data_IF_233043077917
#
_entry.id   IF_233043077917
#
_cell.length_a   1.000
_cell.length_b   1.000
_cell.length_c   1.000
_cell.angle_alpha   90.00
_cell.angle_beta   90.00
_cell.angle_gamma   90.00
#
_symmetry.space_group_name_H-M   'P 1'
#
loop_
_entity.id
_entity.type
_entity.pdbx_description
1 polymer ?
#
# COMPACT_ATOMS: atom_id res chain seq x y z
N UNK A 1 48.82 3.35 9.11
CA UNK A 1 48.39 4.95 8.46
C UNK A 1 47.61 4.19 7.17
N UNK A 2 46.83 4.33 6.98
CA UNK A 2 45.43 4.79 7.24
C UNK A 2 44.25 3.41 6.93
N UNK A 3 43.25 3.75 7.58
CA UNK A 3 42.13 2.90 7.61
C UNK A 3 41.09 3.72 6.70
N UNK A 4 40.44 3.54 5.75
CA UNK A 4 39.43 4.55 4.57
C UNK A 4 37.88 3.95 5.17
N UNK A 5 37.56 4.65 6.35
CA UNK A 5 36.58 4.37 6.53
C UNK A 5 35.10 4.75 5.54
N UNK A 6 34.60 4.34 4.68
CA UNK A 6 33.71 4.28 3.42
C UNK A 6 32.57 4.82 4.39
N UNK A 7 31.90 6.11 5.03
CA UNK A 7 30.93 6.44 5.28
C UNK A 7 29.51 6.70 4.19
N UNK A 8 29.02 5.20 4.53
CA UNK A 8 27.90 5.20 4.39
C UNK A 8 26.64 5.99 4.38
N UNK A 9 26.23 6.95 3.43
CA UNK A 9 25.13 8.18 3.99
C UNK A 9 24.09 7.47 3.18
N UNK A 10 23.40 7.33 4.39
CA UNK A 10 22.00 6.56 4.46
C UNK A 10 21.11 7.83 4.20
N UNK A 11 20.54 7.95 3.26
CA UNK A 11 19.68 8.91 2.73
C UNK A 11 18.39 8.19 3.28
N UNK A 12 17.62 8.95 4.25
CA UNK A 12 15.83 8.85 4.62
C UNK A 12 15.19 8.72 3.75
N UNK A 13 14.60 7.72 3.20
CA UNK A 13 12.86 7.75 1.57
C UNK A 13 12.17 8.75 2.63
N UNK A 14 12.11 9.80 2.19
CA UNK A 14 10.82 10.56 1.98
C UNK A 14 9.69 9.99 0.79
N UNK A 15 8.55 9.36 1.32
CA UNK A 15 7.65 8.55 0.62
C UNK A 15 6.84 10.18 0.26
N UNK A 16 7.09 10.23 -1.23
CA UNK A 16 5.54 11.20 -1.88
C UNK A 16 4.17 10.73 -2.03
N UNK A 17 3.07 10.65 -0.96
CA UNK A 17 1.94 11.05 -1.89
C UNK A 17 1.69 10.91 -3.10
N UNK A 18 0.94 10.11 -3.90
CA UNK A 18 0.67 10.77 -5.01
C UNK A 18 -1.07 11.19 -5.68
N UNK A 19 -1.20 11.25 -4.56
CA UNK A 19 -2.97 11.72 -4.69
C UNK A 19 -3.48 10.01 -5.35
N UNK A 20 -2.92 9.25 -5.48
CA UNK A 20 -3.68 7.71 -6.37
C UNK A 20 -4.45 7.00 -5.46
N UNK A 21 -5.50 6.94 -5.80
CA UNK A 21 -6.10 6.32 -4.97
C UNK A 21 -7.16 5.25 -5.60
N UNK A 22 -7.66 4.03 -5.06
CA UNK A 22 -8.01 2.57 -5.29
C UNK A 22 -9.14 2.43 -4.24
N UNK A 23 -10.42 2.56 -4.88
CA UNK A 23 -11.89 1.74 -4.12
C UNK A 23 -12.54 0.62 -4.75
N UNK A 24 -12.41 -0.10 -4.05
CA UNK A 24 -13.24 -1.32 -4.10
C UNK A 24 -14.62 -0.55 -3.02
N UNK A 25 -15.67 -1.70 -3.30
CA UNK A 25 -17.36 -1.57 -2.81
C UNK A 25 -17.71 -3.20 -2.99
N UNK A 26 -18.24 -3.79 -1.66
CA UNK A 26 -18.74 -4.72 -1.74
C UNK A 26 -20.08 -4.78 -0.14
N UNK A 27 -20.57 -6.44 -0.13
CA UNK A 27 -21.76 -6.25 0.88
C UNK A 27 -21.33 -7.45 1.28
N UNK A 28 -21.45 -7.80 2.90
CA UNK A 28 -21.07 -8.91 3.41
C UNK A 28 -22.48 -9.05 4.35
N UNK A 29 -23.13 -10.68 4.10
CA UNK A 29 -24.40 -11.54 4.97
C UNK A 29 -23.95 -11.29 5.97
N UNK A 30 -24.25 -11.03 7.03
CA UNK A 30 -24.34 -11.10 8.69
C UNK A 30 -25.31 -11.37 8.79
N UNK A 31 -25.61 -12.40 10.06
CA UNK A 31 -26.63 -12.81 11.15
C UNK A 31 -28.08 -11.28 11.21
N UNK A 32 -26.83 -10.17 12.13
CA UNK A 32 -27.66 -9.10 11.95
C UNK A 32 -28.31 -8.25 11.17
N UNK A 33 -28.20 -8.77 9.92
CA UNK A 33 -28.43 -8.48 8.59
C UNK A 33 -27.22 -7.49 7.86
N UNK A 34 -27.67 -7.26 6.07
CA UNK A 34 -26.48 -6.92 4.90
C UNK A 34 -25.62 -5.98 5.87
N UNK A 35 -24.40 -5.75 5.42
CA UNK A 35 -23.25 -4.57 5.92
C UNK A 35 -22.95 -4.46 4.58
N UNK A 36 -23.00 -2.97 4.10
CA UNK A 36 -22.19 -2.69 2.96
C UNK A 36 -20.93 -2.50 3.56
N UNK A 37 -19.97 -2.13 2.60
CA UNK A 37 -18.31 -2.23 2.95
C UNK A 37 -17.68 -1.47 1.54
N UNK A 38 -16.69 -0.56 2.32
CA UNK A 38 -16.06 0.29 1.36
C UNK A 38 -14.53 0.42 1.37
N UNK A 39 -13.73 -0.31 0.69
CA UNK A 39 -12.12 -0.05 1.27
C UNK A 39 -11.61 1.43 0.33
N UNK A 40 -10.41 1.70 0.80
CA UNK A 40 -10.10 2.79 -0.27
C UNK A 40 -8.65 2.81 0.21
N UNK A 41 -8.09 2.29 -0.88
CA UNK A 41 -6.57 2.06 -0.66
C UNK A 41 -5.87 3.74 -1.35
N UNK A 42 -5.15 4.11 -0.09
CA UNK A 42 -4.40 5.24 -0.47
C UNK A 42 -2.37 4.71 -0.95
N UNK A 43 -2.14 5.00 -2.10
CA UNK A 43 -0.90 4.46 -2.85
C UNK A 43 0.30 5.64 -2.65
N UNK A 44 1.17 5.18 -2.06
CA UNK A 44 2.42 5.78 -1.80
C UNK A 44 3.90 5.25 -2.48
N UNK A 45 4.35 6.08 -2.93
CA UNK A 45 5.79 5.48 -3.71
C UNK A 45 6.75 5.71 -2.72
N UNK A 46 7.76 5.00 -2.68
CA UNK A 46 8.93 4.88 -1.57
C UNK A 46 10.38 4.65 -2.72
N UNK A 47 11.07 5.42 -2.52
CA UNK A 47 12.43 5.59 -3.45
C UNK A 47 13.69 5.36 -2.61
N UNK A 48 14.63 4.28 -3.57
CA UNK A 48 15.92 4.23 -2.58
C UNK A 48 17.14 4.26 -3.48
N UNK A 49 18.01 4.80 -2.96
CA UNK A 49 19.33 5.10 -3.94
C UNK A 49 19.96 4.33 -3.64
N UNK A 50 20.65 3.30 -4.28
CA UNK A 50 21.70 2.40 -4.50
C UNK A 50 22.61 2.46 -5.57
N UNK A 51 23.66 1.63 -5.22
CA UNK A 51 24.92 1.84 -6.05
C UNK A 51 25.53 3.11 -5.89
N UNK A 52 27.22 3.50 -7.19
CA UNK A 52 27.92 4.35 -7.09
C UNK A 52 27.87 4.96 -8.45
N UNK A 53 28.03 5.84 -8.90
CA UNK A 53 28.14 6.80 -9.86
C UNK A 53 30.01 6.52 -10.12
N UNK A 54 29.88 5.96 -11.23
CA UNK A 54 31.38 5.53 -11.76
C UNK A 54 32.04 6.54 -12.50
N UNK A 55 33.90 6.49 -12.59
CA UNK A 55 34.42 7.32 -13.42
C UNK A 55 34.29 7.35 -14.90
N UNK A 56 34.42 8.29 -15.70
CA UNK A 56 34.00 8.08 -16.84
C UNK A 56 34.85 6.99 -17.34
N UNK A 57 34.66 6.30 -18.45
CA UNK A 57 34.86 4.86 -19.33
C UNK A 57 34.48 4.03 -18.32
N UNK A 58 33.71 4.24 -16.90
CA UNK A 58 33.60 3.02 -16.30
C UNK A 58 31.86 2.72 -16.34
N UNK A 59 31.06 1.61 -16.13
CA UNK A 59 29.38 1.61 -15.92
C UNK A 59 29.50 2.00 -14.95
N UNK A 60 28.26 2.87 -14.53
CA UNK A 60 27.71 3.20 -12.99
C UNK A 60 26.64 1.63 -12.99
N UNK A 61 26.98 1.28 -11.37
CA UNK A 61 26.26 0.86 -10.69
C UNK A 61 25.18 2.10 -10.27
N UNK A 62 24.76 3.19 -10.42
CA UNK A 62 23.61 3.65 -9.68
C UNK A 62 22.34 3.21 -9.98
N UNK A 63 21.49 3.22 -9.04
CA UNK A 63 19.96 2.60 -10.11
C UNK A 63 19.28 3.44 -8.20
N UNK A 64 17.78 3.43 -8.65
CA UNK A 64 16.29 3.95 -7.98
C UNK A 64 16.29 2.27 -7.73
N UNK A 65 15.72 1.99 -6.68
CA UNK A 65 15.36 1.20 -6.75
C UNK A 65 13.74 1.44 -5.81
N UNK A 66 12.66 1.15 -6.37
CA UNK A 66 11.29 1.69 -5.75
C UNK A 66 10.44 1.08 -5.50
N UNK A 67 9.36 1.25 -4.36
CA UNK A 67 7.95 0.44 -4.21
C UNK A 67 7.21 1.01 -3.94
N UNK A 68 6.01 0.80 -4.23
CA UNK A 68 4.11 1.35 -4.30
C UNK A 68 3.50 0.78 -3.37
N UNK A 69 3.35 1.24 -2.13
CA UNK A 69 2.74 0.52 -0.78
C UNK A 69 1.05 1.25 -1.20
N UNK A 70 0.23 0.16 -0.40
CA UNK A 70 -0.96 1.00 0.05
C UNK A 70 -1.56 0.73 0.98
N UNK A 71 -2.11 2.02 1.36
CA UNK A 71 -2.51 1.82 3.06
C UNK A 71 -4.47 1.78 3.31
N UNK A 72 -4.65 0.92 3.37
CA UNK A 72 -6.23 0.96 3.23
C UNK A 72 -6.99 0.97 4.01
N UNK A 73 -7.63 2.16 4.16
CA UNK A 73 -9.11 2.39 4.79
C UNK A 73 -10.20 1.57 4.33
N UNK A 74 -11.11 0.94 5.55
CA UNK A 74 -12.41 -0.19 5.41
C UNK A 74 -13.02 0.86 6.09
N UNK A 75 -14.27 0.91 5.75
CA UNK A 75 -15.52 1.57 5.83
C UNK A 75 -16.82 0.82 5.68
N UNK A 76 -17.02 0.28 7.16
CA UNK A 76 -18.36 -1.17 7.01
C UNK A 76 -19.58 0.02 7.92
N UNK A 77 -20.94 -0.28 7.07
CA UNK A 77 -22.02 0.07 7.53
C UNK A 77 -23.27 -1.16 8.19
N UNK A 78 -23.38 -1.32 9.05
CA UNK A 78 -24.32 -2.15 9.32
C UNK A 78 -25.58 -1.82 8.95
N UNK A 79 -26.84 -2.67 8.76
CA UNK A 79 -28.40 -2.42 8.46
C UNK A 79 -28.71 -1.21 9.93
N UNK A 80 -28.34 -1.61 11.31
CA UNK A 80 -28.42 -0.85 12.10
C UNK A 80 -27.99 0.23 12.52
N UNK A 81 -26.91 0.86 11.26
CA UNK A 81 -26.07 2.23 11.21
C UNK A 81 -25.15 2.17 12.18
N UNK A 82 -24.74 1.21 12.89
CA UNK A 82 -23.16 0.97 13.36
C UNK A 82 -22.05 0.53 12.18
N UNK A 83 -21.60 1.69 12.62
CA UNK A 83 -20.23 2.19 11.75
C UNK A 83 -18.78 1.78 12.27
N UNK A 84 -17.81 0.68 11.83
CA UNK A 84 -16.69 0.58 11.50
C UNK A 84 -16.03 1.16 10.48
N UNK A 85 -14.71 1.27 11.43
CA UNK A 85 -13.61 2.00 10.28
C UNK A 85 -12.18 1.43 10.80
N UNK A 86 -11.26 0.78 10.25
CA UNK A 86 -10.28 -0.12 10.35
C UNK A 86 -9.05 0.97 9.01
N UNK A 87 -7.74 0.66 9.51
CA UNK A 87 -6.69 1.25 8.46
C UNK A 87 -5.75 -0.47 8.39
N UNK A 88 -5.39 -0.79 6.93
CA UNK A 88 -4.77 -2.07 7.13
C UNK A 88 -3.74 -1.60 6.39
N UNK A 89 -2.60 -1.96 6.70
CA UNK A 89 -1.11 -1.66 5.95
C UNK A 89 -0.98 -2.94 5.37
N UNK A 90 -0.49 -2.72 4.27
CA UNK A 90 -0.10 -3.51 3.13
C UNK A 90 1.48 -3.77 2.70
N UNK A 91 1.66 -5.11 2.58
CA UNK A 91 3.26 -5.02 1.75
C UNK A 91 3.37 -4.35 0.37
N UNK A 92 4.08 -4.12 -0.32
CA UNK A 92 4.62 -3.37 -1.76
C UNK A 92 3.45 -4.16 -2.52
N UNK A 93 2.72 -3.69 -3.40
CA UNK A 93 2.28 -3.95 -4.36
C UNK A 93 2.77 -3.97 -5.63
N UNK A 94 3.22 -3.65 -6.26
CA UNK A 94 4.44 -3.28 -7.57
C UNK A 94 5.70 -2.96 -7.10
N UNK A 95 6.60 -3.07 -7.61
CA UNK A 95 8.02 -2.50 -6.90
C UNK A 95 8.97 -2.66 -8.19
N UNK A 96 10.14 -1.83 -8.52
CA UNK A 96 10.78 -2.07 -9.60
C UNK A 96 12.58 -1.27 -9.55
N UNK A 97 12.99 -1.01 -10.36
CA UNK A 97 14.57 -0.34 -10.84
C UNK A 97 14.80 0.28 -11.57
N UNK A 98 14.86 1.15 -11.62
CA UNK A 98 15.59 2.21 -13.04
C UNK A 98 16.88 3.01 -13.08
N UNK A 99 17.94 2.87 -13.76
CA UNK A 99 18.75 2.91 -13.92
C UNK A 99 19.40 4.37 -13.13
N UNK A 100 20.16 5.16 -12.93
CA UNK A 100 20.14 6.47 -12.63
C UNK A 100 20.22 6.99 -11.17
N UNK A 101 19.83 8.05 -11.14
CA UNK A 101 19.39 9.11 -9.70
C UNK A 101 18.01 9.03 -9.64
N UNK A 102 17.60 8.41 -8.20
CA UNK A 102 15.89 8.43 -8.00
C UNK A 102 15.19 10.43 -8.12
N UNK A 103 16.24 11.19 -8.17
CA UNK A 103 15.46 12.52 -8.62
C UNK A 103 15.42 12.63 -10.05
N UNK A 104 16.03 12.01 -10.92
CA UNK A 104 15.46 12.06 -12.24
C UNK A 104 14.76 10.83 -12.33
N UNK A 105 14.07 10.20 -11.49
CA UNK A 105 13.29 9.08 -12.24
C UNK A 105 11.87 9.16 -11.46
N UNK A 106 11.49 10.36 -10.72
CA UNK A 106 10.43 10.43 -9.81
C UNK A 106 9.00 10.25 -10.83
N UNK A 107 9.20 10.87 -11.96
CA UNK A 107 8.13 10.93 -13.20
C UNK A 107 7.66 9.65 -13.65
N UNK A 108 8.77 8.81 -14.46
CA UNK A 108 8.83 8.07 -15.26
C UNK A 108 8.01 6.92 -13.83
N UNK A 109 8.74 6.82 -13.09
CA UNK A 109 8.31 5.73 -11.75
C UNK A 109 7.00 5.90 -11.40
N UNK A 110 6.42 7.44 -11.49
CA UNK A 110 4.76 7.84 -11.00
C UNK A 110 4.27 7.03 -11.91
N UNK A 111 4.40 7.45 -13.52
CA UNK A 111 3.45 6.91 -14.52
C UNK A 111 3.74 5.88 -14.65
N UNK A 112 4.72 4.69 -14.62
CA UNK A 112 5.06 3.20 -14.26
C UNK A 112 3.94 3.09 -13.00
N UNK A 113 3.52 3.23 -12.08
CA UNK A 113 2.84 2.89 -10.96
C UNK A 113 1.44 2.87 -11.32
N UNK A 114 1.19 4.45 -12.01
CA UNK A 114 -0.18 4.57 -12.54
C UNK A 114 -0.67 3.81 -13.85
N UNK A 115 0.29 2.53 -14.49
CA UNK A 115 0.32 1.94 -15.79
C UNK A 115 -0.06 1.01 -15.00
N UNK A 116 0.15 0.47 -13.73
CA UNK A 116 -0.35 -0.52 -13.03
C UNK A 116 -1.84 -0.49 -11.94
N UNK A 117 -2.42 0.19 -12.51
CA UNK A 117 -3.97 0.33 -11.67
C UNK A 117 -4.60 -0.74 -11.67
N UNK A 118 -4.71 -1.87 -12.91
CA UNK A 118 -5.32 -3.08 -12.38
C UNK A 118 -4.89 -4.00 -11.22
N UNK A 119 -3.18 -3.78 -11.33
CA UNK A 119 -2.75 -4.66 -10.68
C UNK A 119 -3.24 -4.08 -8.56
N UNK A 120 -3.27 -2.91 -8.60
CA UNK A 120 -3.65 -2.51 -7.46
C UNK A 120 -4.96 -2.69 -7.22
N UNK A 121 -5.86 -2.50 -8.11
CA UNK A 121 -7.50 -3.28 -7.96
C UNK A 121 -7.27 -4.33 -7.15
N UNK A 122 -6.60 -5.46 -8.21
CA UNK A 122 -6.90 -6.89 -7.96
C UNK A 122 -6.20 -7.24 -6.28
N UNK A 123 -5.15 -6.33 -6.15
CA UNK A 123 -4.49 -6.71 -4.93
C UNK A 123 -5.66 -5.75 -3.82
N UNK A 124 -6.48 -5.04 -4.06
CA UNK A 124 -7.00 -4.42 -3.37
C UNK A 124 -8.85 -5.50 -3.13
N UNK A 125 -8.88 -6.14 -4.07
CA UNK A 125 -10.13 -6.58 -4.08
C UNK A 125 -9.61 -8.22 -2.98
N UNK A 126 -8.36 -8.62 -3.29
CA UNK A 126 -7.98 -9.68 -2.60
C UNK A 126 -7.80 -9.94 -1.15
N UNK A 127 -7.56 -8.47 -0.70
CA UNK A 127 -7.46 -8.17 0.48
C UNK A 127 -8.83 -7.88 1.33
N UNK A 128 -9.73 -7.32 0.55
CA UNK A 128 -11.16 -7.27 1.08
C UNK A 128 -11.76 -8.24 1.29
N UNK A 129 -11.64 -9.88 0.49
CA UNK A 129 -12.07 -11.09 0.78
C UNK A 129 -11.60 -11.76 1.54
N UNK A 130 -9.97 -11.43 2.04
CA UNK A 130 -9.22 -11.65 3.21
C UNK A 130 -9.72 -11.24 4.50
N UNK A 131 -10.10 -9.98 4.47
CA UNK A 131 -10.32 -9.24 5.71
C UNK A 131 -11.93 -9.50 6.22
N UNK A 132 -12.46 -10.14 5.59
CA UNK A 132 -13.77 -10.25 5.93
C UNK A 132 -14.42 -10.81 6.95
N UNK A 133 -13.25 -12.36 7.00
CA UNK A 133 -13.49 -13.16 7.97
C UNK A 133 -13.27 -12.09 10.10
N UNK A 134 -12.46 -11.35 9.58
CA UNK A 134 -12.00 -10.22 10.49
C UNK A 134 -13.66 -9.05 10.61
N UNK A 135 -13.70 -8.57 9.91
CA UNK A 135 -15.26 -7.81 9.83
C UNK A 135 -16.51 -8.71 10.42
N UNK A 136 -16.64 -10.19 10.32
CA UNK A 136 -17.65 -10.28 11.01
C UNK A 136 -17.36 -11.19 12.06
N UNK A 137 -16.04 -11.00 12.68
CA UNK A 137 -15.85 -11.30 14.35
C UNK A 137 -16.01 -9.73 14.60
N UNK A 138 -15.71 -8.78 14.24
CA UNK A 138 -15.74 -7.14 14.52
C UNK A 138 -17.64 -6.53 15.16
N UNK A 139 -17.92 -7.45 14.25
CA UNK A 139 -19.91 -7.58 13.86
C UNK A 139 -20.64 -7.76 15.11
N UNK A 140 -19.77 -9.73 15.33
CA UNK A 140 -20.36 -10.51 16.21
C UNK A 140 -19.85 -9.78 17.65
N UNK A 141 -18.93 -8.92 17.72
CA UNK A 141 -18.74 -8.42 19.55
C UNK A 141 -19.61 -7.68 19.42
N UNK A 142 -20.20 -6.72 18.42
CA UNK A 142 -20.97 -5.56 18.30
C UNK A 142 -22.50 -5.70 19.07
N UNK A 143 -22.89 -6.88 18.17
CA UNK A 143 -24.08 -7.42 18.22
C UNK A 143 -24.49 -8.64 19.44
N UNK A 144 -23.32 -9.15 19.68
CA UNK A 144 -23.11 -10.49 20.64
C UNK A 144 -24.02 -11.21 19.57
N UNK A 145 -24.08 -12.79 20.58
CA UNK A 145 -24.67 -13.49 20.15
C UNK A 145 -26.43 -13.17 20.60
N UNK A 146 -27.12 -12.65 20.16
CA UNK A 146 -28.70 -12.40 20.57
C UNK A 146 -29.11 -13.48 21.49
N UNK A 147 -29.11 -13.58 22.62
CA UNK A 147 -29.45 -15.01 23.11
C UNK A 147 -30.92 -14.91 23.42
N UNK A 148 -31.28 -15.76 22.11
CA UNK A 148 -32.82 -16.22 22.34
C UNK A 148 -33.61 -16.34 23.60
N UNK A 149 -34.32 -15.39 24.57
CA UNK A 149 -34.75 -15.15 24.97
C UNK A 149 -36.42 -15.85 25.13
#
# INVERSE_FOLDING_TARGET
>A
MAYFVTAGLVLAATGAALGMTVDHHNHVDHHSGPVAVKYRGDVAITHKQVGAVAPGGRTSSLRCDWAATMTVARHAVAASGTRLVRSIDTKPVVSGTRPGWCATSHRAITEEVASRTADLHAHLQVLAREDETMLRAELDQIHGPQRAG
#
